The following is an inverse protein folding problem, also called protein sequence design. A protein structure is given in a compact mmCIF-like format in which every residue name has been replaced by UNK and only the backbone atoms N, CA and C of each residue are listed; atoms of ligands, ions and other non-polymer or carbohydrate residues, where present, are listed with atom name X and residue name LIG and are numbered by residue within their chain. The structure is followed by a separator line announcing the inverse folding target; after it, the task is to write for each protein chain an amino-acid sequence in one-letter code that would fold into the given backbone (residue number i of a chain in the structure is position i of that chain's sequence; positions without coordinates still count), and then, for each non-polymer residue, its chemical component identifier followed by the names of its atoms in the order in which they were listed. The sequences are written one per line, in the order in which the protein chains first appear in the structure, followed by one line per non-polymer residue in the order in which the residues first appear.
data_IF_503175365855
#
_entry.id   IF_503175365855
#
_cell.length_a   1.000
_cell.length_b   1.000
_cell.length_c   1.000
_cell.angle_alpha   90.00
_cell.angle_beta   90.00
_cell.angle_gamma   90.00
#
_symmetry.space_group_name_H-M   'P 1'
#
loop_
_entity.id
_entity.type
_entity.pdbx_description
1 polymer ?
#
# COMPACT_ATOMS: atom_id res chain seq x y z
N UNK A 1 9.84 30.23 -29.48
CA UNK A 1 10.13 28.79 -29.26
C UNK A 1 11.33 28.45 -28.33
N UNK A 2 9.99 27.80 -27.08
CA UNK A 2 10.66 27.01 -26.49
C UNK A 2 9.27 26.97 -25.22
N UNK A 3 8.43 26.08 -25.29
CA UNK A 3 7.92 25.82 -24.67
C UNK A 3 8.46 24.50 -23.42
N UNK A 4 8.88 24.80 -22.23
CA UNK A 4 9.74 23.72 -21.08
C UNK A 4 8.40 23.06 -20.70
N UNK A 5 8.06 21.73 -21.29
CA UNK A 5 6.82 20.88 -20.88
C UNK A 5 7.01 20.47 -19.16
N UNK A 6 6.64 20.29 -18.44
CA UNK A 6 7.00 19.80 -17.00
C UNK A 6 6.87 18.38 -17.20
N UNK A 7 8.11 18.15 -16.71
CA UNK A 7 8.32 16.67 -16.38
C UNK A 7 7.38 15.68 -16.51
N UNK A 8 6.34 14.92 -17.33
CA UNK A 8 5.24 14.44 -17.37
C UNK A 8 5.42 13.88 -15.90
N UNK A 9 3.81 13.10 -15.58
CA UNK A 9 4.49 12.49 -14.11
C UNK A 9 5.35 11.32 -14.48
N UNK A 10 6.26 10.59 -13.36
CA UNK A 10 6.92 9.70 -13.44
C UNK A 10 6.11 8.43 -13.72
N UNK A 11 6.37 7.80 -13.98
CA UNK A 11 4.98 6.20 -14.21
C UNK A 11 5.20 5.62 -13.15
N UNK A 12 4.03 5.58 -12.52
CA UNK A 12 3.80 5.11 -10.99
C UNK A 12 4.84 3.27 -11.32
N UNK A 13 5.65 3.16 -10.08
CA UNK A 13 5.65 2.18 -9.91
C UNK A 13 5.32 0.84 -10.33
N UNK A 14 6.22 -0.24 -10.46
CA UNK A 14 5.04 -1.71 -10.98
C UNK A 14 5.00 -2.56 -10.06
N UNK A 15 5.84 -2.45 -8.87
CA UNK A 15 5.96 -3.25 -7.73
C UNK A 15 6.16 -2.15 -6.05
N UNK A 16 5.30 -2.82 -5.25
CA UNK A 16 5.67 -2.72 -3.44
C UNK A 16 5.71 -3.78 -3.02
N UNK A 17 6.81 -3.63 -2.08
CA UNK A 17 6.72 -4.18 -0.79
C UNK A 17 6.03 -3.79 -0.03
N UNK A 18 4.64 -4.74 0.75
CA UNK A 18 3.58 -4.13 1.43
C UNK A 18 3.95 -4.45 2.86
N UNK A 19 3.66 -3.98 4.13
CA UNK A 19 4.40 -4.71 5.42
C UNK A 19 2.76 -4.41 6.56
N UNK A 20 2.40 -5.36 6.72
CA UNK A 20 1.54 -5.67 7.66
C UNK A 20 2.38 -5.52 9.09
N UNK A 21 1.55 -4.43 9.93
CA UNK A 21 1.94 -4.24 10.94
C UNK A 21 0.67 -4.73 12.21
N UNK A 22 0.79 -4.35 13.75
CA UNK A 22 -0.12 -3.93 14.26
C UNK A 22 -0.51 -2.68 14.66
N UNK A 23 -1.59 -2.28 14.43
CA UNK A 23 -1.85 -0.98 14.37
C UNK A 23 -1.39 0.22 15.91
N UNK A 24 -1.58 1.05 15.67
CA UNK A 24 -1.10 1.93 17.32
C UNK A 24 -1.84 1.27 18.18
N UNK A 25 -1.19 1.06 19.60
CA UNK A 25 -2.31 0.28 20.72
C UNK A 25 -3.58 1.48 21.36
N UNK A 26 -4.72 1.24 21.51
CA UNK A 26 -5.45 1.78 21.98
C UNK A 26 -4.88 2.80 23.48
N UNK A 27 -5.58 3.75 23.94
CA UNK A 27 -4.70 4.44 24.94
C UNK A 27 -4.85 3.41 26.49
N UNK A 28 -3.43 3.77 26.88
CA UNK A 28 -3.63 2.82 27.56
C UNK A 28 -3.34 1.17 27.63
N UNK A 29 -3.01 0.98 26.43
CA UNK A 29 -2.72 -0.34 25.99
C UNK A 29 -0.96 -0.47 25.49
N UNK A 30 -0.66 -1.91 26.13
CA UNK A 30 0.94 -1.99 25.57
C UNK A 30 1.07 -1.83 23.96
N UNK A 31 2.14 -1.07 23.69
CA UNK A 31 1.95 -1.15 22.34
C UNK A 31 2.26 -2.91 21.29
N UNK A 32 2.03 -3.06 20.64
CA UNK A 32 1.80 -3.92 19.72
C UNK A 32 3.28 -4.04 18.69
N UNK A 33 4.26 -4.44 18.56
CA UNK A 33 5.55 -3.83 17.50
C UNK A 33 5.56 -5.52 16.79
N UNK A 34 6.23 -5.04 15.63
CA UNK A 34 6.68 -6.24 14.73
C UNK A 34 6.21 -6.00 13.73
N UNK A 35 6.56 -7.11 12.66
CA UNK A 35 5.80 -7.31 11.14
C UNK A 35 5.65 -8.05 11.21
N UNK A 36 3.54 -8.11 11.32
CA UNK A 36 3.08 -9.19 11.14
C UNK A 36 3.29 -10.19 9.78
N UNK A 37 3.13 -9.47 8.69
CA UNK A 37 3.61 -10.12 7.20
C UNK A 37 4.20 -8.98 6.47
N UNK A 38 4.97 -9.78 5.43
CA UNK A 38 5.37 -9.12 4.18
C UNK A 38 4.96 -9.82 2.53
N UNK A 39 4.53 -8.76 1.83
CA UNK A 39 4.13 -9.03 0.59
C UNK A 39 4.97 -8.45 -0.30
N UNK A 40 5.56 -9.60 -1.37
CA UNK A 40 5.52 -8.45 -2.71
C UNK A 40 4.30 -8.59 -3.47
N UNK A 41 3.69 -6.85 -4.06
CA UNK A 41 2.09 -7.21 -5.04
C UNK A 41 3.25 -6.72 -6.35
N UNK A 42 2.80 -6.15 -7.13
CA UNK A 42 2.16 -5.93 -8.61
C UNK A 42 1.61 -4.71 -8.98
N UNK A 43 1.75 -4.16 -9.91
CA UNK A 43 0.82 -3.35 -11.10
C UNK A 43 -0.11 -4.43 -11.41
N UNK A 44 -1.74 -4.34 -10.95
CA UNK A 44 -2.63 -5.29 -12.19
C UNK A 44 -2.58 -4.42 -13.21
N UNK A 45 -2.65 -3.67 -13.45
CA UNK A 45 -3.24 -2.62 -14.54
C UNK A 45 -4.34 -1.82 -14.11
N UNK A 46 -4.87 -1.96 -13.35
CA UNK A 46 -6.74 -1.67 -12.58
C UNK A 46 -6.37 -0.81 -11.25
N UNK A 47 -7.86 -0.07 -11.67
CA UNK A 47 -8.06 0.73 -10.07
C UNK A 47 -8.66 0.31 -9.23
N UNK A 48 -8.62 0.04 -8.05
CA UNK A 48 -9.33 -0.17 -6.94
C UNK A 48 -10.33 0.76 -6.58
N UNK A 49 -11.14 -0.14 -5.73
CA UNK A 49 -12.21 0.83 -4.82
C UNK A 49 -12.02 2.13 -4.39
N UNK A 50 -10.64 1.75 -3.84
CA UNK A 50 -10.30 3.69 -3.00
C UNK A 50 -9.96 4.45 -4.36
N UNK A 51 -9.87 4.14 -5.66
CA UNK A 51 -9.86 5.28 -6.83
C UNK A 51 -8.37 5.30 -6.70
N UNK A 52 -7.54 4.38 -6.51
CA UNK A 52 -5.97 4.38 -6.56
C UNK A 52 -5.32 3.78 -7.32
N UNK A 53 -4.26 2.74 -8.10
CA UNK A 53 -3.61 1.88 -8.68
C UNK A 53 -4.19 0.83 -7.75
N UNK A 54 -4.10 -0.54 -8.06
CA UNK A 54 -4.39 -1.77 -7.75
C UNK A 54 -3.12 -1.79 -8.50
N UNK A 55 -2.54 -3.13 -6.91
CA UNK A 55 -1.76 -3.83 -6.67
C UNK A 55 -1.60 -5.30 -6.72
N UNK A 56 -1.05 -6.58 -6.78
CA UNK A 56 -1.46 -7.55 -5.46
C UNK A 56 -0.26 -8.68 -5.83
N UNK A 57 -0.38 -9.64 -5.06
CA UNK A 57 0.76 -10.43 -5.04
C UNK A 57 0.65 -11.11 -3.70
N UNK A 58 0.94 -12.17 -3.63
CA UNK A 58 1.45 -13.18 -1.91
C UNK A 58 0.23 -12.96 -1.22
N UNK A 59 -1.13 -12.78 -1.69
CA UNK A 59 -2.53 -12.90 -1.04
C UNK A 59 -2.74 -11.44 -0.53
N UNK A 60 -1.79 -10.41 -0.96
CA UNK A 60 -2.14 -9.07 -0.18
C UNK A 60 -2.90 -8.77 -1.90
N UNK A 61 -3.58 -7.52 -1.69
CA UNK A 61 -4.14 -6.93 -2.79
C UNK A 61 -4.26 -5.41 -2.08
N UNK A 62 -3.82 -4.50 -2.59
CA UNK A 62 -3.54 -3.34 -2.06
C UNK A 62 -3.50 -2.00 -3.05
N UNK A 63 -4.19 -1.35 -2.45
CA UNK A 63 -4.43 0.26 -3.49
C UNK A 63 -4.32 1.27 -2.94
N UNK A 64 -3.04 1.55 -3.70
CA UNK A 64 -1.70 2.30 -3.32
C UNK A 64 -1.38 3.85 -4.14
N UNK A 65 -1.55 4.77 -3.51
CA UNK A 65 -1.20 6.50 -4.01
C UNK A 65 0.28 6.18 -4.72
N UNK A 66 0.87 6.31 -6.18
CA UNK A 66 2.22 5.82 -6.53
C UNK A 66 3.31 7.28 -5.67
N UNK A 67 2.21 8.27 -5.48
CA UNK A 67 3.06 9.78 -5.44
C UNK A 67 3.56 9.65 -3.79
N UNK A 68 1.85 9.11 -2.87
CA UNK A 68 2.81 9.36 -1.69
C UNK A 68 3.45 7.82 -1.18
N UNK A 69 3.63 7.06 -1.65
CA UNK A 69 3.12 5.45 -1.19
C UNK A 69 2.29 5.60 -0.03
N UNK A 70 0.75 5.46 -0.09
CA UNK A 70 0.00 5.46 0.99
C UNK A 70 -0.95 4.68 0.69
N UNK A 71 -0.82 3.86 1.54
CA UNK A 71 -2.02 2.29 1.06
C UNK A 71 -3.40 2.79 1.34
N UNK A 72 -4.40 2.92 0.16
CA UNK A 72 -5.34 3.71 1.02
C UNK A 72 -6.48 2.35 0.82
N UNK A 73 -6.42 1.14 -0.03
CA UNK A 73 -7.28 0.35 0.70
C UNK A 73 -6.42 -1.49 0.71
N UNK A 74 -6.61 -2.18 1.54
CA UNK A 74 -6.23 -3.44 1.46
C UNK A 74 -6.95 -4.57 1.78
N UNK A 75 -6.64 -5.79 1.48
CA UNK A 75 -7.28 -6.79 1.32
C UNK A 75 -6.37 -8.14 1.59
N UNK A 76 -6.63 -9.10 2.80
CA UNK A 76 -5.62 -10.23 3.03
C UNK A 76 -6.49 -11.35 3.09
N UNK A 77 -5.75 -12.39 2.03
CA UNK A 77 -6.25 -13.27 1.39
C UNK A 77 -7.95 -13.28 1.22
N UNK A 78 -7.97 -12.27 0.41
CA UNK A 78 -9.37 -12.36 0.01
C UNK A 78 -10.60 -11.29 1.37
N UNK A 79 -9.97 -11.64 2.47
CA UNK A 79 -10.48 -10.45 3.57
C UNK A 79 -10.52 -9.15 3.63
N UNK A 80 -11.01 -8.45 4.28
CA UNK A 80 -10.75 -6.95 4.68
C UNK A 80 -9.38 -7.39 6.05
N UNK A 81 -8.66 -6.12 5.93
CA UNK A 81 -7.25 -6.34 6.79
C UNK A 81 -8.11 -6.27 8.38
N UNK A 82 -7.79 -7.25 8.91
CA UNK A 82 -7.75 -7.53 10.71
C UNK A 82 -8.00 -6.44 10.92
N UNK A 83 -9.24 -5.71 12.17
CA UNK A 83 -9.36 -4.85 12.95
C UNK A 83 -7.84 -4.89 13.95
N UNK A 84 -7.41 -3.46 14.06
CA UNK A 84 -6.23 -3.34 14.67
C UNK A 84 -4.72 -3.77 14.09
N UNK A 85 -5.00 -3.87 12.73
CA UNK A 85 -3.91 -3.75 11.61
C UNK A 85 -3.27 -2.56 10.78
N UNK A 86 -2.50 -2.30 10.62
CA UNK A 86 -2.41 -1.19 9.59
C UNK A 86 -1.26 -2.40 8.46
N UNK A 87 -1.36 -1.40 7.22
CA UNK A 87 -0.51 -2.06 6.31
C UNK A 87 -0.28 -0.71 5.49
N UNK A 88 1.22 -0.91 5.35
CA UNK A 88 2.10 0.73 4.99
C UNK A 88 3.26 -0.15 3.80
N UNK A 89 3.97 0.70 2.54
CA UNK A 89 4.63 0.28 2.18
C UNK A 89 5.93 0.46 2.95
N UNK A 90 7.25 -0.66 2.50
CA UNK A 90 8.51 -0.81 2.92
C UNK A 90 9.16 0.66 2.39
N UNK A 91 10.15 1.81 2.87
CA UNK A 91 10.45 2.34 2.72
C UNK A 91 12.07 1.30 1.65
N UNK A 92 12.43 1.78 0.83
CA UNK A 92 13.27 1.18 -0.30
C UNK A 92 14.48 1.43 0.15
#
# INVERSE_FOLDING_TARGET
MNSSAAPGPAAAPDRYTVVLRPGLAEPGGSPRRGVLRTALVQATGEFGASGYPRYAGEGVQADIDPRTRTVEAVTVDGAELPYGWVAQVADA
#
